data_IF_969670377491
#
_entry.id   IF_969670377491
#
_cell.length_a   1.000
_cell.length_b   1.000
_cell.length_c   1.000
_cell.angle_alpha   90.00
_cell.angle_beta   90.00
_cell.angle_gamma   90.00
#
_symmetry.space_group_name_H-M   'P 1'
#
loop_
_entity.id
_entity.type
_entity.pdbx_description
1 polymer ?
#
# COMPACT_ATOMS: atom_id res chain seq x y z
N UNK A 1 23.15 1.70 -29.26
CA UNK A 1 22.05 0.71 -28.81
C UNK A 1 21.21 1.53 -27.26
N UNK A 2 20.31 1.91 -27.84
CA UNK A 2 19.33 2.66 -26.67
C UNK A 2 19.31 1.39 -25.17
N UNK A 3 19.50 1.24 -24.52
CA UNK A 3 19.34 0.63 -23.36
C UNK A 3 17.90 0.71 -23.04
N UNK A 4 16.95 0.39 -23.53
CA UNK A 4 15.56 0.58 -22.46
C UNK A 4 16.01 0.92 -21.22
N UNK A 5 15.20 1.66 -20.44
CA UNK A 5 15.59 2.41 -19.00
C UNK A 5 14.17 2.41 -18.34
N UNK A 6 14.11 2.07 -17.47
CA UNK A 6 12.79 1.99 -16.44
C UNK A 6 12.89 3.84 -16.33
N UNK A 7 11.86 4.64 -16.68
CA UNK A 7 11.31 5.49 -16.48
C UNK A 7 10.02 6.30 -15.43
N UNK A 8 10.51 6.59 -14.36
CA UNK A 8 9.77 7.36 -13.34
C UNK A 8 9.67 8.97 -13.37
N UNK A 9 8.64 9.66 -13.82
CA UNK A 9 8.49 11.26 -13.51
C UNK A 9 7.41 11.46 -12.34
N UNK A 10 8.10 12.10 -11.19
CA UNK A 10 6.83 12.65 -10.35
C UNK A 10 6.82 13.53 -10.68
N UNK A 11 4.96 13.77 -10.88
CA UNK A 11 4.44 14.87 -11.21
C UNK A 11 4.11 15.96 -10.43
N UNK A 12 3.25 17.18 -10.28
CA UNK A 12 2.74 18.41 -9.36
C UNK A 12 2.28 17.50 -8.27
N UNK A 13 1.33 16.46 -8.47
CA UNK A 13 0.39 16.08 -7.10
C UNK A 13 0.55 14.50 -8.12
N UNK A 14 0.73 13.34 -6.58
CA UNK A 14 -0.09 11.94 -7.01
C UNK A 14 -0.23 12.33 -6.01
N UNK A 15 -1.84 11.39 -5.37
CA UNK A 15 -2.38 10.69 -4.33
C UNK A 15 -3.30 10.17 -5.11
N UNK A 16 -3.60 9.33 -3.86
CA UNK A 16 -4.66 8.24 -4.16
C UNK A 16 -5.75 8.80 -4.87
N UNK A 17 -6.30 9.66 -4.53
CA UNK A 17 -7.64 10.22 -5.43
C UNK A 17 -7.05 10.25 -7.11
N UNK A 18 -5.67 10.45 -7.60
CA UNK A 18 -5.56 11.04 -8.32
C UNK A 18 -3.90 9.94 -8.97
N UNK A 19 -3.94 8.58 -8.80
CA UNK A 19 -2.75 8.53 -8.64
C UNK A 19 -2.41 7.26 -9.99
N UNK A 20 -3.57 7.24 -10.86
CA UNK A 20 -3.68 6.83 -11.77
C UNK A 20 -2.89 7.21 -12.46
N UNK A 21 -3.08 8.23 -13.11
CA UNK A 21 -1.63 9.48 -13.86
C UNK A 21 -0.45 8.82 -13.56
N UNK A 22 -0.14 8.67 -12.50
CA UNK A 22 1.48 8.71 -11.80
C UNK A 22 1.71 7.52 -12.53
N UNK A 23 0.69 6.18 -11.92
CA UNK A 23 0.92 5.14 -12.78
C UNK A 23 1.16 4.55 -13.81
N UNK A 24 0.54 5.21 -14.28
CA UNK A 24 0.31 5.56 -16.30
C UNK A 24 1.76 5.35 -16.43
N UNK A 25 2.00 7.01 -15.95
CA UNK A 25 3.67 7.31 -16.31
C UNK A 25 4.44 6.57 -16.72
N UNK A 26 4.67 5.36 -15.36
CA UNK A 26 5.62 4.50 -15.30
C UNK A 26 6.02 3.87 -16.40
N UNK A 27 7.05 3.98 -16.51
CA UNK A 27 7.74 3.18 -17.79
C UNK A 27 8.78 1.63 -17.38
N UNK A 28 8.23 0.63 -16.97
CA UNK A 28 8.92 -0.90 -16.43
C UNK A 28 9.24 -1.22 -17.74
N UNK A 29 9.77 -0.76 -19.14
CA UNK A 29 10.88 -1.68 -19.81
C UNK A 29 12.46 -1.94 -19.11
N UNK A 30 12.44 -2.82 -19.27
CA UNK A 30 14.13 -3.29 -18.95
C UNK A 30 14.81 -2.41 -17.61
N UNK A 31 14.92 -3.17 -16.81
CA UNK A 31 15.54 -3.32 -15.25
C UNK A 31 17.00 -3.03 -15.28
N UNK A 32 17.67 -2.63 -16.05
CA UNK A 32 18.97 -2.53 -16.32
C UNK A 32 19.35 -0.86 -15.70
N UNK A 33 18.42 0.10 -15.84
CA UNK A 33 18.76 1.30 -14.85
C UNK A 33 17.33 1.93 -14.40
N UNK A 34 17.62 3.37 -13.82
CA UNK A 34 16.08 3.51 -13.27
C UNK A 34 16.30 5.62 -13.62
N UNK A 35 15.74 5.83 -14.09
CA UNK A 35 15.85 7.38 -14.61
C UNK A 35 14.64 7.75 -13.95
N UNK A 36 14.98 8.83 -13.25
CA UNK A 36 13.77 9.79 -12.17
C UNK A 36 13.90 11.17 -12.33
N UNK A 37 13.21 11.59 -12.97
CA UNK A 37 12.66 12.97 -13.29
C UNK A 37 11.26 13.80 -12.42
N UNK A 38 11.53 15.03 -12.23
CA UNK A 38 10.09 15.54 -11.85
C UNK A 38 9.85 16.80 -12.46
N UNK A 39 8.64 17.28 -11.93
CA UNK A 39 7.61 18.62 -11.95
C UNK A 39 8.74 19.42 -11.47
N UNK A 40 9.40 20.59 -12.09
CA UNK A 40 10.41 21.38 -11.77
C UNK A 40 9.89 22.78 -10.75
N UNK A 41 8.65 23.14 -10.41
CA UNK A 41 8.01 23.93 -10.40
C UNK A 41 7.40 23.76 -8.38
N UNK A 42 7.05 22.46 -8.42
CA UNK A 42 6.19 21.85 -6.99
C UNK A 42 5.92 20.66 -7.38
N UNK A 43 6.36 19.41 -6.27
CA UNK A 43 6.06 17.87 -5.87
C UNK A 43 5.50 17.90 -4.85
N UNK A 44 4.35 17.28 -4.87
CA UNK A 44 3.49 16.59 -3.44
C UNK A 44 3.12 15.48 -3.93
N UNK A 45 3.40 14.60 -3.27
CA UNK A 45 3.10 12.94 -3.66
C UNK A 45 2.71 12.71 -2.24
N UNK A 46 2.07 11.56 -2.23
CA UNK A 46 1.67 10.48 -1.25
C UNK A 46 2.72 9.94 -0.69
N UNK A 47 2.50 9.23 0.47
CA UNK A 47 4.10 7.88 0.73
C UNK A 47 3.97 6.98 0.30
N UNK A 48 2.96 6.44 -0.84
CA UNK A 48 3.00 5.37 -1.64
C UNK A 48 3.96 5.08 -2.71
N UNK A 49 4.03 6.77 -3.25
CA UNK A 49 4.98 7.28 -4.41
C UNK A 49 6.06 6.62 -3.65
N UNK A 50 6.70 7.44 -2.73
CA UNK A 50 7.97 7.33 -2.09
C UNK A 50 8.10 5.32 -1.96
N UNK A 51 7.46 4.68 -1.52
CA UNK A 51 7.73 3.16 -0.97
C UNK A 51 7.88 2.62 -2.54
N UNK A 52 6.97 2.91 -3.22
CA UNK A 52 6.80 2.49 -4.83
C UNK A 52 8.54 3.12 -5.34
N UNK A 53 9.19 4.10 -5.39
CA UNK A 53 9.77 4.42 -6.03
C UNK A 53 11.56 3.52 -5.01
N UNK A 54 11.04 3.95 -3.68
CA UNK A 54 12.17 2.87 -3.15
C UNK A 54 12.49 1.60 -3.10
N UNK A 55 11.01 0.62 -3.06
CA UNK A 55 11.68 -0.35 -3.56
C UNK A 55 11.97 -0.39 -4.68
N UNK A 56 11.51 -0.03 -6.10
CA UNK A 56 12.03 0.02 -7.09
C UNK A 56 13.42 -0.24 -7.17
N UNK A 57 13.96 1.16 -6.76
CA UNK A 57 15.39 1.74 -6.70
C UNK A 57 16.18 0.41 -5.89
N UNK A 58 15.98 -0.25 -4.88
CA UNK A 58 16.50 -1.22 -3.98
C UNK A 58 16.67 -2.60 -4.90
N UNK A 59 16.20 -2.86 -6.22
CA UNK A 59 16.26 -3.67 -7.09
C UNK A 59 17.77 -3.21 -8.23
N UNK A 60 17.99 -2.41 -8.18
CA UNK A 60 18.83 -1.48 -9.10
C UNK A 60 19.80 -1.15 -8.35
N UNK A 61 21.57 -1.43 -9.11
CA UNK A 61 22.66 -0.63 -8.00
C UNK A 61 22.52 0.75 -7.94
N UNK A 62 23.26 1.47 -7.12
CA UNK A 62 23.07 3.00 -7.51
C UNK A 62 23.76 3.77 -8.67
N UNK A 63 25.16 2.58 -9.15
CA UNK A 63 25.49 3.68 -9.91
C UNK A 63 24.40 3.71 -11.40
N UNK A 64 23.34 2.52 -11.62
CA UNK A 64 22.25 2.35 -12.74
C UNK A 64 21.26 3.42 -12.00
N UNK A 65 21.20 4.27 -11.07
CA UNK A 65 20.44 5.01 -10.85
C UNK A 65 20.68 6.58 -11.37
N UNK A 66 19.96 7.13 -12.04
CA UNK A 66 20.09 8.32 -12.83
C UNK A 66 19.12 9.66 -12.12
N UNK A 67 19.07 10.52 -11.23
CA UNK A 67 18.22 11.09 -10.61
C UNK A 67 18.41 12.17 -10.79
N UNK A 68 17.82 13.13 -11.97
CA UNK A 68 17.49 14.42 -12.72
C UNK A 68 17.82 15.19 -11.56
N UNK A 69 18.20 16.76 -11.47
CA UNK A 69 18.22 17.58 -10.29
C UNK A 69 16.71 18.29 -9.95
N UNK A 70 16.49 17.45 -8.77
CA UNK A 70 15.12 17.98 -8.42
C UNK A 70 14.84 20.14 -7.88
N UNK A 71 14.40 20.79 -9.38
CA UNK A 71 14.62 22.12 -9.02
C UNK A 71 12.91 22.69 -8.03
N UNK A 72 12.60 21.73 -8.16
CA UNK A 72 11.11 22.22 -7.37
C UNK A 72 11.57 22.36 -6.04
N UNK A 73 10.84 23.13 -5.12
CA UNK A 73 10.58 24.15 -3.96
C UNK A 73 10.45 22.82 -3.02
N UNK A 74 9.73 22.40 -2.86
CA UNK A 74 9.49 21.33 -1.94
C UNK A 74 10.54 19.87 -2.22
N UNK A 75 11.63 19.95 -3.09
CA UNK A 75 12.14 19.07 -2.90
C UNK A 75 13.12 18.18 -1.72
N UNK A 76 13.28 19.05 -0.46
CA UNK A 76 13.55 18.59 0.48
C UNK A 76 12.93 17.69 1.33
N UNK A 77 11.44 17.86 0.83
CA UNK A 77 10.96 16.63 1.37
C UNK A 77 11.28 14.93 1.22
N UNK A 78 11.49 15.05 -0.33
CA UNK A 78 12.26 13.51 -0.78
C UNK A 78 13.45 13.24 0.12
N UNK A 79 14.31 14.19 0.74
CA UNK A 79 15.35 13.90 1.36
C UNK A 79 15.26 13.68 3.04
N UNK A 80 14.30 14.53 3.16
CA UNK A 80 13.97 14.47 4.86
C UNK A 80 13.04 12.98 5.42
N UNK A 81 12.25 12.36 3.64
CA UNK A 81 11.74 11.32 3.61
C UNK A 81 12.95 9.75 3.56
N UNK A 82 14.23 10.19 3.39
CA UNK A 82 15.18 9.48 2.91
C UNK A 82 14.99 8.44 1.42
N UNK A 83 14.79 9.08 0.65
CA UNK A 83 14.58 8.49 -0.42
C UNK A 83 16.25 8.38 -1.09
N UNK A 84 16.73 9.34 -1.13
CA UNK A 84 18.44 9.37 -1.55
C UNK A 84 19.36 8.32 -0.60
N UNK A 85 19.11 8.58 0.50
CA UNK A 85 19.97 7.59 1.12
C UNK A 85 19.18 6.10 0.82
N UNK A 86 17.85 6.31 0.60
CA UNK A 86 17.86 4.47 0.73
C UNK A 86 17.94 3.83 -0.84
N UNK A 87 17.72 5.00 -2.09
CA UNK A 87 18.98 4.89 -3.09
C UNK A 87 20.16 4.35 -3.69
N UNK A 88 20.80 4.79 -2.40
CA UNK A 88 22.65 4.73 -2.51
C UNK A 88 22.64 6.14 -3.23
N UNK A 89 22.08 7.12 -3.73
CA UNK A 89 22.41 8.52 -4.53
C UNK A 89 22.50 9.13 -3.20
N UNK A 90 23.17 10.21 -3.82
CA UNK A 90 23.50 11.75 -3.21
C UNK A 90 22.62 12.76 -4.26
N UNK A 91 22.03 13.31 -3.44
CA UNK A 91 21.08 14.48 -3.87
C UNK A 91 21.26 15.86 -3.61
N UNK A 92 22.46 16.36 -3.28
CA UNK A 92 22.93 17.66 -2.99
C UNK A 92 22.33 18.42 -2.57
N UNK A 93 21.12 17.88 -1.44
CA UNK A 93 20.10 18.75 -1.19
C UNK A 93 20.36 19.08 0.09
N UNK A 94 20.76 20.58 0.66
CA UNK A 94 20.57 20.81 1.69
C UNK A 94 19.46 21.24 2.39
N UNK A 95 19.29 20.29 3.55
CA UNK A 95 18.31 20.59 4.42
C UNK A 95 18.86 20.94 6.01
N UNK A 96 18.28 21.99 6.11
CA UNK A 96 18.22 22.67 7.71
C UNK A 96 17.20 21.91 8.54
N UNK A 97 18.15 21.48 9.26
CA UNK A 97 17.12 20.21 10.24
C UNK A 97 16.00 21.70 11.46
N UNK A 98 15.31 21.74 10.81
CA UNK A 98 14.13 22.30 11.37
C UNK A 98 13.61 20.82 12.66
N UNK A 99 13.38 21.03 13.57
CA UNK A 99 12.99 19.89 14.48
C UNK A 99 11.62 19.90 14.02
N UNK A 100 11.70 18.23 13.44
CA UNK A 100 10.80 17.87 12.11
C UNK A 100 9.54 17.18 13.28
N UNK A 101 9.56 17.43 14.62
CA UNK A 101 8.96 17.09 15.07
C UNK A 101 7.22 16.51 15.18
N UNK A 102 7.34 15.31 14.75
CA UNK A 102 5.94 14.89 14.93
C UNK A 102 5.28 14.27 13.73
N UNK A 103 5.64 14.67 12.16
CA UNK A 103 4.71 14.63 10.77
C UNK A 103 4.83 13.76 9.95
N UNK A 104 5.73 12.76 10.11
CA UNK A 104 5.71 12.04 9.46
C UNK A 104 6.89 11.12 9.46
N UNK A 105 6.54 9.31 9.20
CA UNK A 105 7.77 8.55 9.49
C UNK A 105 8.47 7.72 7.58
N UNK A 106 9.91 8.79 7.91
CA UNK A 106 10.92 8.44 6.39
C UNK A 106 10.50 6.78 6.21
N UNK A 107 11.05 6.95 4.98
CA UNK A 107 11.27 5.52 4.43
C UNK A 107 12.09 4.42 4.99
N UNK A 108 11.36 3.57 5.88
CA UNK A 108 12.05 2.54 6.35
C UNK A 108 11.94 1.06 6.02
N UNK A 109 13.27 0.45 5.76
CA UNK A 109 13.29 -0.50 5.33
C UNK A 109 12.91 -1.86 6.66
N UNK A 110 11.93 -2.48 6.24
CA UNK A 110 11.76 -3.62 7.28
C UNK A 110 11.96 -5.03 6.89
N UNK A 111 12.72 -5.93 6.93
CA UNK A 111 13.60 -7.15 6.63
C UNK A 111 12.42 -8.58 7.88
N UNK A 112 12.63 -7.74 9.18
CA UNK A 112 12.50 -9.18 10.07
C UNK A 112 11.46 -8.50 11.04
N UNK A 113 10.58 -9.38 12.12
CA UNK A 113 10.04 -9.43 13.14
C UNK A 113 10.56 -8.39 14.13
N UNK A 114 11.73 -7.97 14.34
CA UNK A 114 12.58 -7.61 15.29
C UNK A 114 12.32 -5.91 14.61
N UNK A 115 12.49 -5.81 13.84
CA UNK A 115 13.02 -4.46 12.85
C UNK A 115 11.32 -3.77 12.63
N UNK A 116 10.07 -4.39 12.50
CA UNK A 116 8.77 -4.57 12.47
C UNK A 116 8.24 -4.03 13.82
N UNK A 117 8.67 -4.61 15.02
CA UNK A 117 8.29 -4.53 16.46
C UNK A 117 9.03 -3.01 16.89
N UNK A 118 10.31 -2.92 16.33
CA UNK A 118 10.97 -1.31 16.90
C UNK A 118 9.59 0.03 15.81
N UNK A 119 9.91 -0.49 14.66
CA UNK A 119 9.11 0.45 14.34
C UNK A 119 7.48 1.15 14.54
N UNK A 120 7.25 0.06 15.02
CA UNK A 120 5.82 0.13 15.75
C UNK A 120 5.60 0.94 16.85
N UNK A 121 6.44 0.61 17.64
CA UNK A 121 7.10 1.58 18.78
C UNK A 121 7.21 2.93 18.81
N UNK A 122 8.47 3.28 17.53
CA UNK A 122 8.91 4.38 17.13
C UNK A 122 7.63 5.01 16.47
N UNK A 123 7.19 4.54 16.08
CA UNK A 123 5.78 5.24 15.16
C UNK A 123 4.84 5.76 15.50
N UNK A 124 4.74 5.79 17.34
CA UNK A 124 3.65 6.55 17.42
C UNK A 124 4.54 7.93 18.54
N UNK A 125 4.99 8.12 19.25
CA UNK A 125 6.04 9.27 18.96
C UNK A 125 6.08 10.47 17.87
N UNK A 126 6.40 9.71 17.16
CA UNK A 126 7.12 10.07 15.53
C UNK A 126 5.59 10.78 14.95
N UNK A 127 4.72 10.28 15.01
CA UNK A 127 2.91 10.64 14.62
C UNK A 127 2.48 12.05 15.55
N UNK A 128 2.93 11.64 16.80
CA UNK A 128 2.17 13.05 17.82
C UNK A 128 0.84 12.62 18.06
N UNK A 129 0.39 10.88 17.72
CA UNK A 129 -0.86 10.40 18.10
C UNK A 129 -1.08 10.22 20.16
N UNK A 130 -2.31 10.39 19.73
CA UNK A 130 -2.70 9.66 21.34
C UNK A 130 -3.23 8.23 20.59
N UNK A 131 -2.84 7.32 21.83
CA UNK A 131 -2.73 5.59 21.72
C UNK A 131 -3.90 5.22 21.28
N UNK A 132 -5.34 5.70 21.45
CA UNK A 132 -6.18 5.42 20.61
C UNK A 132 -6.61 5.66 18.88
N UNK A 133 -5.76 6.50 18.71
CA UNK A 133 -5.68 6.93 17.43
C UNK A 133 -4.35 6.45 17.06
N UNK A 134 -3.66 5.69 17.37
CA UNK A 134 -2.44 4.45 16.87
C UNK A 134 -2.50 3.60 16.34
N UNK A 135 -3.72 3.13 17.27
CA UNK A 135 -3.84 1.65 17.49
C UNK A 135 -4.52 1.17 15.52
N UNK A 136 -5.05 1.98 15.18
CA UNK A 136 -5.73 1.13 13.63
C UNK A 136 -4.13 1.43 12.69
N UNK A 137 -3.39 2.32 12.78
CA UNK A 137 -2.41 2.22 12.11
C UNK A 137 -1.06 1.59 12.38
N UNK A 138 -1.24 1.16 13.84
CA UNK A 138 -0.24 -0.02 14.14
C UNK A 138 -0.72 -1.41 13.39
N UNK A 139 -2.41 -1.83 13.73
CA UNK A 139 -2.53 -2.93 12.90
C UNK A 139 -2.59 -3.01 11.65
N UNK A 140 -2.78 -1.66 10.71
CA UNK A 140 -2.52 -1.57 9.44
C UNK A 140 -1.24 -2.01 8.96
N UNK A 141 -0.51 -1.61 9.80
CA UNK A 141 1.03 -1.66 9.32
C UNK A 141 1.50 -2.98 9.28
N UNK A 142 1.60 -3.55 11.00
CA UNK A 142 1.79 -4.68 10.83
C UNK A 142 1.11 -5.93 10.17
N UNK A 143 -0.56 -5.96 9.54
CA UNK A 143 -0.76 -6.89 9.10
C UNK A 143 -0.09 -6.29 7.16
N UNK A 144 0.48 -5.23 6.97
CA UNK A 144 1.02 -5.10 5.25
C UNK A 144 2.31 -5.86 5.95
N UNK A 145 3.17 -5.41 6.74
CA UNK A 145 4.29 -6.16 6.71
C UNK A 145 4.93 -7.54 7.00
N UNK A 146 3.69 -8.01 7.96
CA UNK A 146 3.04 -9.76 7.83
C UNK A 146 2.99 -9.83 6.62
N UNK A 147 1.95 -9.44 5.56
CA UNK A 147 1.82 -9.87 4.09
C UNK A 147 3.10 -10.12 3.12
N UNK A 148 4.02 -8.94 3.29
CA UNK A 148 5.05 -8.90 2.68
C UNK A 148 6.08 -10.14 3.23
N UNK A 149 6.19 -10.20 4.56
CA UNK A 149 7.03 -11.61 5.03
C UNK A 149 6.46 -13.04 4.64
N UNK A 150 4.92 -13.09 4.61
CA UNK A 150 4.34 -14.62 4.34
C UNK A 150 4.21 -15.10 3.11
N UNK A 151 3.88 -13.47 1.82
CA UNK A 151 3.97 -13.92 1.11
C UNK A 151 4.99 -13.37 -0.40
N UNK A 152 5.46 -12.39 -0.31
CA UNK A 152 6.23 -11.42 -0.73
C UNK A 152 7.43 -12.40 -1.73
N UNK A 153 8.17 -13.37 -1.06
CA UNK A 153 9.35 -13.62 -1.24
C UNK A 153 10.50 -12.32 -1.37
N UNK A 154 10.01 -11.28 -0.86
CA UNK A 154 10.70 -10.44 -1.20
C UNK A 154 12.45 -10.46 -0.74
N UNK A 155 13.84 -10.00 -1.38
CA UNK A 155 14.73 -9.98 -0.95
C UNK A 155 14.92 -8.48 -0.31
N UNK A 156 13.94 -7.40 -0.44
CA UNK A 156 14.42 -6.56 0.31
C UNK A 156 13.49 -6.10 1.22
N UNK A 157 12.21 -7.08 1.57
CA UNK A 157 11.14 -6.69 2.89
C UNK A 157 10.34 -5.60 2.17
N UNK A 158 9.50 -5.05 2.89
CA UNK A 158 9.07 -4.18 3.29
C UNK A 158 9.50 -2.23 3.25
N UNK A 159 9.14 -2.42 2.41
CA UNK A 159 9.63 -0.34 2.16
C UNK A 159 8.34 0.12 2.34
N UNK A 160 8.32 1.43 3.79
CA UNK A 160 7.26 1.69 4.48
C UNK A 160 7.38 3.23 4.38
N UNK A 161 6.40 4.15 4.48
CA UNK A 161 6.78 5.39 5.25
C UNK A 161 5.56 5.64 5.13
N UNK A 162 5.14 6.87 6.33
CA UNK A 162 3.73 7.24 6.84
C UNK A 162 3.99 8.66 6.61
N UNK A 163 2.70 9.45 6.73
CA UNK A 163 2.90 11.14 6.81
C UNK A 163 1.34 11.70 7.26
N UNK A 164 1.61 12.22 8.12
CA UNK A 164 0.12 12.71 9.24
C UNK A 164 0.23 14.49 8.39
N UNK A 165 -1.45 14.49 8.34
CA UNK A 165 -1.61 16.15 7.85
C UNK A 165 -2.72 16.59 8.44
N UNK A 166 -1.78 17.61 9.35
CA UNK A 166 -2.50 17.88 10.14
C UNK A 166 -3.76 19.00 9.85
N UNK A 167 -4.16 19.24 8.65
CA UNK A 167 -5.14 20.68 7.88
C UNK A 167 -5.96 19.35 7.91
N UNK A 168 -6.13 18.27 7.63
CA UNK A 168 -7.48 17.10 7.04
C UNK A 168 -7.59 16.37 8.35
N UNK A 169 -6.53 16.71 9.43
CA UNK A 169 -6.29 15.22 10.77
C UNK A 169 -6.33 13.81 9.90
N UNK A 170 -5.49 13.48 9.00
CA UNK A 170 -4.99 12.33 8.71
C UNK A 170 -3.73 11.87 8.06
N UNK A 171 -3.92 10.95 8.37
CA UNK A 171 -2.55 9.78 7.62
C UNK A 171 -2.46 9.07 6.53
N UNK A 172 -1.40 8.91 5.63
CA UNK A 172 -1.87 8.84 4.63
C UNK A 172 -0.19 7.97 5.13
N UNK A 173 -0.24 6.20 4.13
CA UNK A 173 0.08 5.15 4.92
C UNK A 173 0.53 4.47 3.60
N UNK A 174 1.80 4.38 3.15
CA UNK A 174 2.70 3.57 1.94
C UNK A 174 3.43 2.59 2.10
N UNK A 175 3.09 0.96 1.67
CA UNK A 175 3.81 -0.02 1.47
C UNK A 175 4.08 -0.42 0.08
N UNK A 176 5.92 -0.84 -0.19
CA UNK A 176 5.80 -1.22 -1.15
C UNK A 176 6.88 -2.47 -1.26
N UNK A 177 6.86 -3.85 -1.68
CA UNK A 177 7.63 -4.52 -1.81
C UNK A 177 7.95 -4.91 -3.24
N UNK A 178 9.01 -5.80 -3.55
CA UNK A 178 9.37 -6.18 -5.31
C UNK A 178 9.66 -7.56 -4.90
N UNK A 179 8.44 -7.97 -4.61
CA UNK A 179 8.03 -9.52 -4.26
C UNK A 179 7.79 -9.93 -5.84
N UNK A 180 7.08 -11.27 -5.72
CA UNK A 180 6.26 -12.05 -6.96
C UNK A 180 5.71 -11.63 -7.01
N UNK A 181 4.72 -10.80 -6.81
CA UNK A 181 2.74 -9.75 -6.44
C UNK A 181 2.01 -11.10 -6.27
N UNK A 182 0.86 -10.85 -6.19
CA UNK A 182 -0.62 -11.20 -5.58
C UNK A 182 -0.90 -12.31 -6.45
N UNK A 183 -0.61 -11.99 -7.65
CA UNK A 183 -1.24 -13.20 -8.57
C UNK A 183 -0.97 -14.59 -9.03
N UNK A 184 0.61 -14.36 -8.23
CA UNK A 184 1.49 -15.24 -8.55
C UNK A 184 0.96 -16.25 -7.13
N UNK A 185 1.08 -15.63 -5.86
CA UNK A 185 0.94 -16.01 -4.43
C UNK A 185 -0.53 -17.14 -4.70
N UNK A 186 -1.85 -15.97 -4.78
CA UNK A 186 -3.19 -16.38 -5.03
C UNK A 186 -3.18 -17.58 -5.29
N UNK A 187 -2.63 -17.52 -6.89
CA UNK A 187 -2.87 -18.49 -7.77
C UNK A 187 -2.33 -19.78 -7.20
N UNK A 188 -1.96 -20.30 -6.44
CA UNK A 188 -0.73 -21.29 -5.40
C UNK A 188 -2.47 -22.18 -4.75
N UNK A 189 -3.55 -21.14 -4.34
CA UNK A 189 -4.41 -21.90 -3.66
C UNK A 189 -6.17 -21.44 -4.91
N UNK A 190 -6.09 -20.31 -4.99
CA UNK A 190 -7.00 -20.03 -5.42
C UNK A 190 -6.96 -19.18 -7.23
N UNK A 191 -7.40 -20.21 -8.27
CA UNK A 191 -6.87 -19.63 -9.82
C UNK A 191 -7.77 -18.10 -10.52
N UNK A 192 -6.77 -17.40 -10.78
CA UNK A 192 -7.14 -15.94 -11.03
C UNK A 192 -6.41 -16.03 -12.47
N UNK A 193 -7.26 -15.53 -13.18
CA UNK A 193 -6.72 -15.76 -14.80
C UNK A 193 -6.00 -14.55 -15.18
N UNK A 194 -6.94 -13.26 -14.37
CA UNK A 194 -5.49 -12.10 -14.94
C UNK A 194 -5.47 -11.21 -13.57
N UNK A 195 -4.10 -10.18 -13.50
CA UNK A 195 -4.14 -9.80 -11.65
C UNK A 195 -4.69 -9.12 -11.28
N UNK A 196 -6.19 -8.39 -12.04
CA UNK A 196 -6.99 -7.40 -11.36
C UNK A 196 -7.89 -8.67 -10.50
N UNK A 197 -7.98 -9.99 -10.84
CA UNK A 197 -8.93 -10.86 -10.49
C UNK A 197 -8.25 -11.35 -9.21
N UNK A 198 -7.33 -11.56 -9.31
CA UNK A 198 -6.00 -11.52 -8.21
C UNK A 198 -6.04 -11.02 -7.09
N UNK A 199 -5.98 -9.94 -7.40
CA UNK A 199 -6.25 -8.78 -6.22
C UNK A 199 -7.77 -8.27 -5.79
N UNK A 200 -8.60 -8.69 -6.39
CA UNK A 200 -10.06 -8.89 -5.37
C UNK A 200 -10.02 -10.13 -4.73
N UNK A 201 -9.95 -11.10 -5.86
CA UNK A 201 -9.61 -12.54 -4.80
C UNK A 201 -8.97 -12.37 -3.45
N UNK A 202 -7.98 -11.42 -3.40
CA UNK A 202 -6.83 -11.38 -2.39
C UNK A 202 -7.21 -10.12 -1.10
N UNK A 203 -8.91 -9.54 -1.63
CA UNK A 203 -9.83 -8.58 -0.71
C UNK A 203 -11.08 -9.36 -0.15
N UNK A 204 -11.26 -10.58 -0.60
CA UNK A 204 -12.77 -11.21 0.01
C UNK A 204 -12.15 -11.83 1.16
N UNK A 205 -12.86 -12.20 1.90
CA UNK A 205 -12.71 -12.81 3.29
C UNK A 205 -12.25 -14.19 3.18
N UNK A 206 -11.01 -14.08 3.99
CA UNK A 206 -10.88 -15.62 4.16
C UNK A 206 -9.73 -16.23 2.78
N UNK A 207 -9.43 -15.47 2.06
CA UNK A 207 -9.05 -15.97 0.94
C UNK A 207 -7.43 -15.81 1.03
N UNK A 208 -6.45 -16.37 0.82
CA UNK A 208 -5.02 -16.83 0.64
C UNK A 208 -4.02 -17.91 0.07
N UNK A 209 -3.14 -17.20 -0.39
CA UNK A 209 -2.51 -18.45 -1.21
C UNK A 209 -1.99 -19.47 -0.53
N UNK A 210 -1.75 -19.42 0.45
CA UNK A 210 -0.75 -20.45 1.65
C UNK A 210 -2.71 -21.63 2.00
N UNK A 211 -3.69 -21.40 1.75
CA UNK A 211 -4.10 -22.49 1.98
C UNK A 211 -5.59 -22.25 1.11
N UNK A 212 -6.12 -23.64 0.68
CA UNK A 212 -7.96 -23.61 -0.38
C UNK A 212 -8.69 -23.74 1.08
N UNK A 213 -8.26 -23.88 2.18
CA UNK A 213 -9.25 -23.76 3.41
C UNK A 213 -10.27 -22.45 3.56
N UNK A 214 -11.47 -22.56 2.63
CA UNK A 214 -12.12 -21.44 3.39
C UNK A 214 -12.27 -20.75 4.92
N UNK A 215 -11.50 -19.76 5.29
CA UNK A 215 -11.56 -18.78 6.60
C UNK A 215 -10.15 -19.67 7.27
N UNK A 216 -9.68 -18.64 8.35
CA UNK A 216 -9.14 -18.63 9.18
C UNK A 216 -9.20 -17.87 10.51
N UNK A 217 -8.77 -18.30 11.26
CA UNK A 217 -8.66 -17.12 12.63
C UNK A 217 -8.00 -15.97 12.21
N UNK A 218 -8.33 -14.88 12.83
CA UNK A 218 -7.70 -12.79 12.75
C UNK A 218 -6.03 -13.24 12.60
N UNK A 219 -5.37 -14.28 13.58
CA UNK A 219 -4.37 -14.76 12.99
C UNK A 219 -3.96 -15.59 12.26
N UNK A 220 -4.68 -16.19 11.35
CA UNK A 220 -3.98 -17.42 10.39
C UNK A 220 -4.98 -17.47 8.93
N UNK A 221 -4.27 -16.80 7.95
CA UNK A 221 -5.17 -17.11 6.74
C UNK A 221 -5.73 -15.98 6.09
N UNK A 222 -5.66 -14.99 5.23
CA UNK A 222 -6.39 -14.13 4.65
C UNK A 222 -7.63 -13.06 4.90
N UNK A 223 -6.96 -12.61 5.81
CA UNK A 223 -8.10 -11.48 6.44
C UNK A 223 -7.44 -9.82 5.93
N UNK A 224 -6.23 -9.96 6.18
CA UNK A 224 -5.38 -8.72 6.41
C UNK A 224 -5.67 -7.56 5.41
N UNK A 225 -5.51 -7.80 4.43
CA UNK A 225 -6.22 -6.71 3.08
C UNK A 225 -7.53 -6.33 3.37
N UNK A 226 -8.69 -7.29 3.24
CA UNK A 226 -10.27 -7.32 3.49
C UNK A 226 -10.07 -5.74 5.00
N UNK A 227 -9.12 -6.62 5.91
CA UNK A 227 -9.76 -5.22 7.21
C UNK A 227 -8.99 -4.09 6.71
N UNK A 228 -8.05 -4.21 6.33
CA UNK A 228 -7.68 -2.69 5.73
C UNK A 228 -8.17 -1.99 4.90
N UNK A 229 -8.49 -2.76 3.82
CA UNK A 229 -9.74 -2.19 2.97
C UNK A 229 -11.04 -1.15 3.80
N UNK A 230 -11.76 -2.61 4.63
CA UNK A 230 -12.69 -2.19 5.68
C UNK A 230 -12.51 -0.84 6.37
N UNK A 231 -11.17 -1.06 7.35
CA UNK A 231 -11.19 0.01 7.88
C UNK A 231 -11.35 1.28 7.12
N UNK A 232 -10.23 1.46 5.84
CA UNK A 232 -10.44 2.90 5.17
C UNK A 232 -11.76 3.01 4.44
N UNK A 233 -12.97 1.92 4.80
CA UNK A 233 -14.19 2.16 4.17
C UNK A 233 -14.91 2.86 5.45
N UNK A 234 -14.90 2.54 6.58
CA UNK A 234 -15.39 3.23 7.95
C UNK A 234 -15.26 4.46 8.04
N UNK A 235 -13.60 5.01 7.49
CA UNK A 235 -13.21 5.95 7.91
C UNK A 235 -13.50 7.09 6.42
N UNK A 236 -13.81 6.85 5.46
CA UNK A 236 -14.51 6.69 4.10
C UNK A 236 -13.47 7.48 3.36
N UNK A 237 -12.41 6.62 3.42
CA UNK A 237 -11.10 7.26 2.83
C UNK A 237 -10.65 6.28 1.48
N UNK A 238 -9.15 6.40 1.37
CA UNK A 238 -8.83 5.77 0.00
C UNK A 238 -7.91 4.79 0.27
N UNK A 239 -8.02 3.46 -0.57
CA UNK A 239 -7.41 2.41 0.02
C UNK A 239 -6.77 1.96 -1.66
N UNK A 240 -5.64 1.32 -1.64
CA UNK A 240 -5.23 1.33 -3.35
C UNK A 240 -4.39 -0.24 -2.81
N UNK A 241 -4.80 -0.99 -4.18
CA UNK A 241 -3.55 -2.07 -4.41
C UNK A 241 -3.25 -1.82 -5.80
N UNK A 242 -1.95 -2.03 -6.25
CA UNK A 242 -1.02 -2.08 -7.27
C UNK A 242 -0.09 -3.47 -7.13
N UNK A 243 -0.37 -4.83 -8.27
CA UNK A 243 0.39 -5.54 -8.63
C UNK A 243 0.37 -6.18 -9.82
N UNK A 244 1.47 -6.51 -10.41
CA UNK A 244 1.05 -7.10 -12.18
C UNK A 244 1.16 -6.03 -12.60
N UNK A 245 0.35 -6.24 -13.56
CA UNK A 245 0.06 -5.03 -14.52
C UNK A 245 -1.72 -4.53 -14.26
N UNK A 246 -2.24 -4.28 -13.02
CA UNK A 246 -3.43 -4.17 -12.82
C UNK A 246 -3.51 -3.39 -11.28
N UNK A 247 -4.42 -2.52 -10.88
CA UNK A 247 -4.59 -1.65 -9.76
C UNK A 247 -6.51 -1.80 -9.26
N UNK A 248 -6.36 -1.99 -7.70
CA UNK A 248 -7.55 -2.22 -7.49
C UNK A 248 -7.66 -0.92 -6.47
N UNK A 249 -8.59 0.05 -6.88
CA UNK A 249 -8.78 1.84 -5.57
C UNK A 249 -10.01 1.82 -5.15
N UNK A 250 -10.25 1.35 -3.78
CA UNK A 250 -11.55 2.04 -3.38
C UNK A 250 -11.41 3.74 -3.07
N UNK A 251 -12.69 4.02 -3.43
CA UNK A 251 -13.09 5.11 -3.37
C UNK A 251 -13.87 6.03 -2.14
N UNK A 252 -13.96 7.17 -1.71
CA UNK A 252 -14.60 7.59 -0.94
C UNK A 252 -15.77 7.60 -0.73
N UNK A 253 -16.48 7.28 0.58
CA UNK A 253 -17.84 6.92 0.57
C UNK A 253 -18.53 8.43 0.85
N UNK A 254 -19.23 8.75 0.00
CA UNK A 254 -20.40 10.41 0.28
C UNK A 254 -20.80 10.29 1.88
N UNK A 255 -20.37 11.76 2.52
CA UNK A 255 -20.83 11.48 3.91
C UNK A 255 -21.79 11.58 3.92
N UNK A 256 -23.10 11.43 3.41
CA UNK A 256 -24.24 11.32 2.92
C UNK A 256 -24.86 10.08 3.09
N UNK A 257 -24.59 9.17 2.93
CA UNK A 257 -24.58 7.76 2.75
C UNK A 257 -24.13 6.56 4.01
N UNK A 258 -24.74 6.40 5.18
CA UNK A 258 -24.82 5.09 5.50
C UNK A 258 -23.25 3.97 4.69
N UNK A 259 -21.96 3.80 5.58
CA UNK A 259 -20.91 3.20 5.01
C UNK A 259 -21.35 1.59 5.59
N UNK A 260 -21.36 0.59 4.65
CA UNK A 260 -21.70 -0.76 4.67
C UNK A 260 -20.61 -1.11 4.11
N UNK A 261 -19.99 -2.38 5.09
CA UNK A 261 -18.97 -3.58 4.76
C UNK A 261 -19.35 -4.37 3.90
N UNK A 262 -18.61 -4.87 2.73
CA UNK A 262 -18.56 -5.39 1.81
C UNK A 262 -17.92 -6.50 1.57
N UNK A 263 -17.73 -7.96 1.78
CA UNK A 263 -17.19 -9.16 1.43
C UNK A 263 -16.78 -9.25 0.48
N UNK A 264 -17.36 -8.81 -0.94
CA UNK A 264 -17.35 -8.63 -2.38
C UNK A 264 -16.31 -7.47 -2.42
N UNK A 265 -15.25 -7.15 -2.86
CA UNK A 265 -14.75 -6.04 -3.33
C UNK A 265 -15.85 -5.40 -4.16
N UNK A 266 -16.28 -5.71 -5.05
CA UNK A 266 -17.29 -5.46 -6.81
C UNK A 266 -18.26 -4.30 -5.89
N UNK A 267 -19.01 -4.84 -4.40
CA UNK A 267 -19.76 -3.88 -4.47
C UNK A 267 -19.71 -2.48 -3.53
N UNK A 268 -18.39 -2.44 -3.20
CA UNK A 268 -17.73 -1.12 -2.71
C UNK A 268 -17.93 -0.32 -3.78
N UNK A 269 -17.78 0.81 -3.81
CA UNK A 269 -17.73 2.14 -4.79
C UNK A 269 -15.97 1.90 -5.15
N UNK A 270 -15.23 1.77 -6.25
CA UNK A 270 -13.96 1.85 -6.30
C UNK A 270 -13.60 1.88 -7.93
N UNK A 271 -12.66 2.11 -8.06
CA UNK A 271 -12.55 2.15 -9.58
C UNK A 271 -10.56 1.20 -10.22
N UNK A 272 -10.75 0.79 -11.13
CA UNK A 272 -10.17 -0.45 -11.20
C UNK A 272 -8.88 -0.51 -12.85
N UNK A 273 -8.54 -0.80 -13.10
CA UNK A 273 -7.40 -0.83 -14.10
C UNK A 273 -6.10 -1.79 -14.07
N UNK A 274 -6.43 -1.99 -15.83
CA UNK A 274 -6.15 -3.29 -16.06
C UNK A 274 -5.03 -2.57 -17.00
N UNK A 275 -4.07 -3.31 -17.63
CA UNK A 275 -2.63 -2.96 -19.05
C UNK A 275 -2.09 -1.95 -18.33
N UNK A 276 -1.79 -2.02 -16.81
CA UNK A 276 -0.97 -0.58 -16.48
C UNK A 276 0.49 -0.94 -16.30
N UNK A 277 1.69 -0.17 -16.55
CA UNK A 277 2.63 -0.78 -16.48
C UNK A 277 2.80 -1.90 -15.18
N UNK A 278 4.23 -2.47 -14.91
CA UNK A 278 4.43 -3.99 -14.56
C UNK A 278 4.92 -3.75 -13.51
N UNK A 279 4.38 -4.27 -11.80
CA UNK A 279 4.90 -4.16 -10.95
C UNK A 279 5.43 -5.49 -10.50
N UNK A 280 6.72 -5.68 -10.30
CA UNK A 280 7.23 -6.36 -9.85
C UNK A 280 7.12 -7.27 -7.88
N UNK A 281 5.96 -7.00 -7.58
CA UNK A 281 5.46 -7.51 -5.95
C UNK A 281 4.32 -6.99 -5.75
N UNK A 282 4.16 -6.19 -4.64
CA UNK A 282 2.99 -5.44 -4.15
C UNK A 282 3.08 -3.77 -3.28
N UNK A 283 2.08 -3.43 -4.01
CA UNK A 283 2.31 -1.52 -3.60
C UNK A 283 0.67 -1.75 -2.51
N UNK A 284 0.73 -0.89 -1.74
CA UNK A 284 -0.44 -0.90 -1.23
C UNK A 284 -0.54 0.28 -0.25
N UNK A 285 -1.58 1.66 -0.90
CA UNK A 285 -1.42 2.56 0.17
C UNK A 285 -2.70 2.94 0.66
N UNK A 286 -2.88 3.72 1.45
CA UNK A 286 -4.11 3.90 2.68
C UNK A 286 -4.06 5.39 3.19
N UNK A 287 -5.44 5.79 3.18
CA UNK A 287 -5.52 6.96 3.93
C UNK A 287 -6.77 6.89 4.91
N UNK A 288 -6.50 7.48 6.15
CA UNK A 288 -7.14 7.15 7.30
C UNK A 288 -7.37 8.70 8.33
N UNK A 289 -8.36 9.10 8.09
CA UNK A 289 -8.84 9.74 9.09
C UNK A 289 -8.62 9.86 10.60
N UNK A 290 -8.46 10.74 11.47
CA UNK A 290 -8.10 10.56 12.92
C UNK A 290 -9.42 11.76 13.44
N UNK A 291 -10.43 11.92 13.28
CA UNK A 291 -11.86 12.48 13.22
C UNK A 291 -12.89 10.84 13.82
N UNK A 292 -12.65 10.29 13.81
CA UNK A 292 -13.38 9.13 13.83
C UNK A 292 -13.22 8.75 15.42
N UNK A 293 -14.60 8.85 16.30
CA UNK A 293 -14.15 8.64 17.70
C UNK A 293 -14.81 7.14 18.28
N UNK A 294 -15.06 6.37 17.25
CA UNK A 294 -15.20 4.99 17.63
C UNK A 294 -14.51 4.36 18.09
N UNK A 295 -13.94 3.42 19.38
CA UNK A 295 -13.26 3.00 19.34
C UNK A 295 -13.05 1.35 18.84
N UNK A 296 -11.42 1.50 18.57
CA UNK A 296 -10.70 0.89 17.31
C UNK A 296 -11.43 -0.73 17.67
N UNK A 297 -11.59 -1.19 18.77
CA UNK A 297 -12.35 -2.51 18.93
C UNK A 297 -13.37 -2.50 18.50
N UNK A 298 -14.37 -1.95 18.72
CA UNK A 298 -15.75 -1.78 18.04
C UNK A 298 -15.91 -1.42 16.61
N UNK A 299 -14.52 -1.21 15.72
CA UNK A 299 -14.71 -1.55 14.55
C UNK A 299 -13.97 -2.78 13.91
N UNK A 300 -13.18 -2.92 14.71
CA UNK A 300 -12.88 -4.71 14.32
C UNK A 300 -13.98 -5.60 14.27
N UNK A 301 -14.69 -5.24 15.83
CA UNK A 301 -15.73 -6.16 15.77
C UNK A 301 -16.56 -6.33 14.52
N UNK A 302 -17.41 -5.21 14.22
CA UNK A 302 -17.93 -4.65 13.08
C UNK A 302 -17.30 -5.34 11.78
N UNK A 303 -15.99 -5.60 11.26
CA UNK A 303 -15.29 -6.10 10.51
C UNK A 303 -15.35 -7.55 10.52
N UNK A 304 -14.95 -8.38 11.43
CA UNK A 304 -15.02 -9.47 11.98
C UNK A 304 -16.81 -9.79 11.91
N UNK A 305 -17.57 -9.63 12.16
CA UNK A 305 -19.05 -9.91 11.81
C UNK A 305 -19.16 -9.97 10.07
N UNK A 306 -18.40 -8.51 9.27
CA UNK A 306 -18.55 -8.68 7.71
C UNK A 306 -17.83 -9.64 7.46
N UNK A 307 -16.72 -10.15 7.84
CA UNK A 307 -15.64 -11.36 7.59
C UNK A 307 -16.52 -12.25 7.99
N UNK A 308 -17.32 -13.01 8.82
CA UNK A 308 -17.78 -13.77 9.46
C UNK A 308 -19.14 -14.25 8.10
N UNK A 309 -19.83 -13.18 7.97
CA UNK A 309 -20.87 -13.49 7.12
C UNK A 309 -20.44 -13.78 5.71
N UNK A 310 -19.71 -12.92 4.93
CA UNK A 310 -19.13 -12.97 4.24
C UNK A 310 -18.53 -14.44 3.89
N UNK A 311 -17.86 -15.17 4.80
CA UNK A 311 -17.30 -16.38 4.99
C UNK A 311 -18.33 -17.35 4.64
N UNK A 312 -19.82 -17.30 5.53
CA UNK A 312 -20.53 -18.17 5.52
C UNK A 312 -21.35 -18.02 3.77
N UNK A 313 -21.50 -16.63 3.42
CA UNK A 313 -22.49 -16.69 2.46
C UNK A 313 -21.33 -17.43 0.82
N UNK A 314 -20.66 -17.23 1.31
CA UNK A 314 -19.43 -17.90 0.16
C UNK A 314 -19.64 -19.57 0.30
N UNK A 315 -19.37 -19.42 0.82
CA UNK A 315 -19.79 -21.48 1.57
C UNK A 315 -21.17 -22.43 0.87
N UNK A 316 -22.25 -21.08 1.66
CA UNK A 316 -23.07 -21.61 0.94
C UNK A 316 -23.13 -21.42 -0.60
N UNK A 317 -23.06 -20.40 -1.33
CA UNK A 317 -23.44 -20.22 -2.50
C UNK A 317 -22.10 -21.60 -3.44
N UNK A 318 -21.12 -22.08 -3.33
CA UNK A 318 -20.27 -23.54 -3.33
C UNK A 318 -21.29 -24.65 -3.19
N UNK A 319 -22.21 -24.50 -2.15
CA UNK A 319 -23.14 -25.99 -2.05
C UNK A 319 -24.00 -25.64 -2.91
N UNK A 320 -24.27 -24.79 -3.43
CA UNK A 320 -25.45 -24.71 -4.24
C UNK A 320 -24.93 -24.87 -5.24
N UNK A 321 -23.38 -24.33 -5.91
CA UNK A 321 -22.95 -24.65 -7.44
C UNK A 321 -22.23 -26.39 -6.88
N UNK A 322 -22.61 -27.16 -6.45
CA UNK A 322 -22.27 -28.18 -6.08
C UNK A 322 -23.49 -29.37 -6.78
N UNK A 323 -23.83 -28.97 -7.96
CA UNK A 323 -24.94 -30.02 -8.52
C UNK A 323 -24.22 -30.84 -9.15
N UNK A 324 -24.34 -32.57 -8.86
CA UNK A 324 -24.25 -33.49 -9.40
C UNK A 324 -23.63 -33.94 -10.56
N UNK A 325 -22.34 -34.77 -10.48
CA UNK A 325 -21.60 -35.75 -11.34
C UNK A 325 -22.86 -36.66 -11.21
#
# INVERSE_FOLDING_TARGET
>A
MFLDDMKIHLPNSAFLGNIDTFIRSFDSSAPTSLNITANDKWISVHPVVLSLIASLGLTIKPENIICQPLMAKSRHYFERMGLFRLLGISSGIQVVAHESAGRFIPLTQINNSGQLTNFITEMVPLLHLEPSQADPIKYIVSELVRNVFEHSGSKYGAILCAQYYAKSNSIRIGIADAGVGIKRTINQSWPAKTDLEAIKLALIPGITGTTRKEGGTEQNAGAGLFFIKSIAKVNRDFFMVYSGNAMYKLLKTESSKQVRLYANPDKDKHSENEGLPRWQGTVVGVDINLDHKSEFSALLDQIRKAYAEGVKERKRARYKEAKFI
#
